data_IF_444352713659
#
_entry.id   IF_444352713659
#
_cell.length_a   1.000
_cell.length_b   1.000
_cell.length_c   1.000
_cell.angle_alpha   90.00
_cell.angle_beta   90.00
_cell.angle_gamma   90.00
#
_symmetry.space_group_name_H-M   'P 1'
#
loop_
_entity.id
_entity.type
_entity.pdbx_description
1 polymer ?
#
# COMPACT_ATOMS: atom_id res chain seq x y z
N UNK A 1 -3.56 -11.11 -12.52
CA UNK A 1 -4.44 -11.57 -11.66
C UNK A 1 -5.69 -10.87 -11.78
N UNK A 2 -6.97 -11.25 -12.39
CA UNK A 2 -8.47 -10.49 -12.01
C UNK A 2 -8.68 -10.40 -10.90
N UNK A 3 -9.30 -8.94 -10.32
CA UNK A 3 -9.88 -9.03 -9.43
C UNK A 3 -11.09 -7.98 -9.38
N UNK A 4 -12.53 -8.67 -8.59
CA UNK A 4 -13.56 -8.08 -8.96
C UNK A 4 -13.72 -7.65 -7.03
N UNK A 5 -13.53 -6.62 -6.80
CA UNK A 5 -13.49 -6.34 -5.36
C UNK A 5 -15.36 -5.88 -5.07
N UNK A 6 -15.57 -6.76 -4.64
CA UNK A 6 -17.08 -6.21 -3.41
C UNK A 6 -16.83 -5.96 -2.67
N UNK A 7 -17.51 -5.12 -1.40
CA UNK A 7 -17.55 -4.29 -0.49
C UNK A 7 -16.57 -4.70 0.57
N UNK A 8 -15.62 -3.99 0.84
CA UNK A 8 -14.26 -4.46 2.01
C UNK A 8 -13.06 -4.01 1.13
N UNK A 9 -12.18 -4.20 1.41
CA UNK A 9 -10.89 -4.01 1.53
C UNK A 9 -10.30 -5.42 1.15
N UNK A 10 -10.13 -5.52 -0.23
CA UNK A 10 -9.22 -6.59 -1.01
C UNK A 10 -7.66 -6.28 -1.07
N UNK A 11 -6.65 -7.36 -1.36
CA UNK A 11 -5.51 -7.08 -1.60
C UNK A 11 -4.90 -7.87 -2.28
N UNK A 12 -3.93 -7.72 -3.49
CA UNK A 12 -3.41 -8.55 -4.01
C UNK A 12 -1.44 -8.53 -3.81
N UNK A 13 -0.65 -8.98 -3.13
CA UNK A 13 0.28 -8.59 -2.83
C UNK A 13 1.76 -9.14 -2.95
N UNK A 14 2.57 -9.39 -3.10
CA UNK A 14 4.00 -9.87 -3.26
C UNK A 14 4.69 -9.49 -1.64
N UNK A 15 4.77 -10.63 -0.50
CA UNK A 15 5.31 -10.66 0.57
C UNK A 15 6.38 -11.63 1.30
N UNK A 16 7.46 -11.54 1.52
CA UNK A 16 8.36 -12.71 2.59
C UNK A 16 8.02 -12.19 4.08
N UNK A 17 6.99 -11.66 4.82
CA UNK A 17 6.80 -11.39 6.19
C UNK A 17 6.74 -12.89 6.94
N UNK A 18 5.84 -13.77 6.21
CA UNK A 18 6.48 -15.16 6.68
C UNK A 18 7.77 -15.67 6.96
N UNK A 19 8.80 -15.10 6.53
CA UNK A 19 9.98 -15.50 6.43
C UNK A 19 11.01 -14.83 7.21
N UNK A 20 10.81 -13.32 6.77
CA UNK A 20 11.24 -12.17 6.95
C UNK A 20 10.56 -11.27 8.00
N UNK A 21 9.99 -11.76 8.84
CA UNK A 21 9.40 -11.05 10.19
C UNK A 21 9.52 -9.14 10.23
N UNK A 22 10.72 -9.31 10.60
CA UNK A 22 11.33 -7.71 10.66
C UNK A 22 12.07 -6.85 9.59
N UNK A 23 12.09 -7.78 8.45
CA UNK A 23 12.82 -6.93 7.68
C UNK A 23 12.69 -7.54 6.54
N UNK A 24 11.08 -7.71 5.91
CA UNK A 24 10.49 -8.12 5.06
C UNK A 24 10.47 -6.98 4.15
N UNK A 25 10.21 -7.80 2.31
CA UNK A 25 9.95 -7.15 1.31
C UNK A 25 8.49 -7.56 1.37
N UNK A 26 7.66 -6.35 0.56
CA UNK A 26 6.31 -6.42 0.53
C UNK A 26 6.15 -5.38 -0.61
N UNK A 27 5.43 -5.55 -1.50
CA UNK A 27 4.85 -5.11 -3.03
C UNK A 27 3.20 -5.25 -2.85
N UNK A 28 2.44 -4.15 -2.71
CA UNK A 28 0.57 -3.94 -2.40
C UNK A 28 -0.01 -3.29 -3.63
N UNK A 29 -1.15 -3.69 -4.06
CA UNK A 29 -2.14 -3.48 -4.94
C UNK A 29 -3.76 -3.30 -3.97
N UNK A 30 -4.04 -2.57 -3.25
CA UNK A 30 -4.70 -2.95 -2.08
C UNK A 30 -6.47 -1.85 -2.94
N UNK A 31 -7.30 -2.55 -2.98
CA UNK A 31 -8.61 -2.33 -3.64
C UNK A 31 -9.15 -1.11 -1.87
N UNK A 32 -9.44 -0.40 -2.01
CA UNK A 32 -9.93 0.10 -0.57
C UNK A 32 -11.47 0.18 -0.77
N UNK A 33 -12.17 -0.58 -0.25
CA UNK A 33 -13.82 -0.53 0.41
C UNK A 33 -14.46 0.81 0.32
N UNK A 34 -15.61 0.93 -0.84
CA UNK A 34 -16.25 1.93 -0.53
C UNK A 34 -17.81 2.15 -0.50
N UNK A 35 -18.10 3.32 -0.23
CA UNK A 35 -19.23 3.15 0.24
C UNK A 35 -20.35 3.54 -0.71
N UNK A 36 -21.35 3.09 -0.58
CA UNK A 36 -22.60 2.75 -1.80
C UNK A 36 -23.13 4.19 -2.70
N UNK A 37 -22.51 4.17 -3.80
CA UNK A 37 -22.17 4.90 -4.80
C UNK A 37 -21.06 6.11 -4.73
N UNK A 38 -20.06 5.46 -3.77
CA UNK A 38 -18.66 5.73 -3.80
C UNK A 38 -17.88 6.09 -4.72
N UNK A 39 -16.86 6.47 -5.46
CA UNK A 39 -15.82 5.68 -6.19
C UNK A 39 -15.10 4.84 -5.36
N UNK A 40 -14.12 3.82 -6.25
CA UNK A 40 -13.61 2.85 -5.61
C UNK A 40 -12.25 3.69 -5.89
N UNK A 41 -11.07 3.16 -5.36
CA UNK A 41 -9.37 3.61 -5.05
C UNK A 41 -8.80 2.13 -4.89
N UNK A 42 -7.53 2.47 -5.68
CA UNK A 42 -6.42 1.20 -5.75
C UNK A 42 -5.20 1.99 -4.92
N UNK A 43 -4.67 1.41 -3.51
CA UNK A 43 -3.69 1.97 -3.40
C UNK A 43 -2.67 0.88 -3.89
N UNK A 44 -0.88 1.10 -4.04
CA UNK A 44 0.22 1.07 -4.22
C UNK A 44 0.73 1.38 -3.27
N UNK A 45 1.66 0.08 -3.02
CA UNK A 45 2.54 0.79 -1.83
C UNK A 45 4.41 -0.59 -2.21
N UNK A 46 5.01 0.12 -1.74
CA UNK A 46 6.32 -0.79 -1.71
C UNK A 46 7.17 -0.85 -0.22
N UNK A 47 7.31 -1.79 0.61
CA UNK A 47 8.64 -1.91 1.32
C UNK A 47 9.62 -2.68 0.93
N UNK A 48 10.41 -2.49 1.52
CA UNK A 48 12.39 -2.88 1.34
C UNK A 48 12.74 -3.03 2.96
N UNK A 49 13.06 -4.41 3.26
CA UNK A 49 13.97 -4.68 3.94
C UNK A 49 13.34 -4.13 5.53
N UNK A 50 12.06 -4.43 5.66
CA UNK A 50 11.27 -3.70 6.45
C UNK A 50 10.94 -2.19 7.05
N UNK A 51 10.88 -1.19 5.83
CA UNK A 51 11.02 0.05 5.41
C UNK A 51 9.58 0.33 6.32
N UNK A 52 8.84 -0.58 7.29
CA UNK A 52 7.29 -0.42 7.24
C UNK A 52 6.84 1.05 7.93
N UNK A 53 7.79 1.78 8.70
CA UNK A 53 8.04 2.96 9.75
C UNK A 53 7.68 3.86 8.57
N UNK A 54 7.84 3.99 6.79
CA UNK A 54 7.56 4.98 5.88
C UNK A 54 6.90 4.11 4.82
N UNK A 55 5.56 4.63 4.68
CA UNK A 55 4.94 3.63 3.42
C UNK A 55 5.36 4.45 2.19
N UNK A 56 5.47 4.15 0.80
CA UNK A 56 5.48 4.37 -0.60
C UNK A 56 3.98 4.67 -0.83
N UNK A 57 3.08 4.97 -0.07
CA UNK A 57 1.75 4.82 -0.52
C UNK A 57 1.10 5.53 -2.02
N UNK A 58 0.94 5.14 -3.09
CA UNK A 58 -0.22 6.35 -4.10
C UNK A 58 -1.21 5.68 -3.91
N UNK A 59 -2.42 6.34 -4.58
CA UNK A 59 -3.44 6.04 -4.57
C UNK A 59 -4.48 6.92 -5.92
N UNK A 60 -4.86 5.92 -6.20
CA UNK A 60 -5.86 6.07 -7.62
C UNK A 60 -7.40 5.73 -7.53
N UNK A 61 -7.84 6.77 -7.96
CA UNK A 61 -9.72 6.30 -8.36
C UNK A 61 -9.53 5.75 -9.74
N UNK A 62 -10.13 4.59 -9.67
CA UNK A 62 -10.47 3.61 -10.87
C UNK A 62 -11.62 4.27 -11.60
N UNK A 63 -11.21 4.52 -12.97
CA UNK A 63 -12.18 4.89 -13.68
C UNK A 63 -13.39 3.83 -14.48
N UNK A 64 -13.65 2.94 -13.44
CA UNK A 64 -14.31 2.00 -13.80
C UNK A 64 -14.84 1.39 -12.04
N UNK A 65 -16.30 0.72 -12.79
CA UNK A 65 -16.62 0.55 -11.14
C UNK A 65 -15.81 -1.56 -10.96
N UNK A 66 -15.08 -1.62 -10.43
CA UNK A 66 -14.10 -2.56 -10.37
C UNK A 66 -15.28 -4.15 -9.72
N UNK A 67 -16.55 -4.23 -9.28
CA UNK A 67 -17.27 -4.74 -8.69
C UNK A 67 -18.14 -5.41 -10.18
N UNK A 68 -18.13 -5.06 -11.13
CA UNK A 68 -19.05 -5.28 -12.39
C UNK A 68 -18.40 -6.10 -13.30
N UNK A 69 -16.78 -6.37 -13.32
CA UNK A 69 -16.30 -7.08 -14.39
C UNK A 69 -14.48 -6.89 -13.64
N UNK A 70 -14.22 -8.28 -14.21
CA UNK A 70 -12.68 -8.65 -13.34
C UNK A 70 -11.57 -8.14 -14.10
N UNK A 71 -10.50 -7.09 -13.77
CA UNK A 71 -9.70 -6.42 -14.14
C UNK A 71 -8.43 -7.02 -13.93
N UNK A 72 -7.35 -6.91 -14.83
CA UNK A 72 -5.87 -7.60 -14.42
C UNK A 72 -5.08 -6.84 -14.17
N UNK A 73 -5.04 -7.35 -12.70
CA UNK A 73 -4.11 -6.75 -11.57
C UNK A 73 -2.32 -7.79 -12.11
N UNK A 74 -1.61 -6.25 -11.91
CA UNK A 74 -0.20 -7.17 -12.73
C UNK A 74 0.74 -6.58 -11.93
N UNK A 75 2.05 -7.29 -11.31
CA UNK A 75 3.04 -6.27 -10.77
C UNK A 75 4.09 -7.05 -11.10
N UNK A 76 5.06 -5.81 -11.89
CA UNK A 76 6.43 -6.47 -12.27
C UNK A 76 7.38 -5.90 -11.11
N UNK A 77 7.95 -7.20 -11.11
CA UNK A 77 8.90 -7.04 -10.14
C UNK A 77 10.54 -7.35 -10.48
N UNK A 78 11.64 -6.41 -11.36
CA UNK A 78 12.73 -6.65 -11.52
C UNK A 78 13.97 -5.69 -10.79
N UNK A 79 14.90 -6.46 -10.89
CA UNK A 79 16.40 -5.41 -10.25
C UNK A 79 16.59 -4.34 -10.27
N UNK A 80 16.02 -3.60 -10.98
CA UNK A 80 16.05 -2.12 -11.67
C UNK A 80 14.50 -1.59 -11.69
N UNK A 81 13.61 -1.72 -11.33
CA UNK A 81 11.88 -1.24 -11.81
C UNK A 81 10.88 -2.06 -11.16
N UNK A 82 10.13 -1.46 -10.39
CA UNK A 82 9.29 -2.08 -10.09
C UNK A 82 7.67 -1.68 -11.00
N UNK A 83 6.89 -2.19 -11.78
CA UNK A 83 5.55 -1.52 -12.08
C UNK A 83 4.72 -2.15 -11.84
N UNK A 84 3.29 -1.18 -11.59
CA UNK A 84 1.85 -1.92 -11.23
C UNK A 84 1.15 -1.07 -12.36
N UNK A 85 0.63 -2.46 -12.97
CA UNK A 85 -0.61 -2.62 -14.30
C UNK A 85 -2.13 -2.72 -13.18
N UNK A 86 -3.05 -2.12 -14.09
CA UNK A 86 -4.34 -2.27 -13.79
C UNK A 86 -4.71 -2.24 -15.81
N UNK A 87 -5.18 -3.72 -15.69
CA UNK A 87 -5.56 -4.44 -17.09
C UNK A 87 -3.99 -4.59 -18.29
N UNK A 88 -3.77 -3.14 -19.06
CA UNK A 88 -2.36 -3.43 -19.95
C UNK A 88 -1.81 -1.84 -19.93
N UNK A 89 -2.40 -1.07 -19.09
CA UNK A 89 -1.85 0.46 -18.16
C UNK A 89 -1.20 0.61 -17.03
N UNK A 90 -0.09 0.78 -17.32
CA UNK A 90 1.06 1.18 -16.11
C UNK A 90 0.01 2.15 -15.16
N UNK A 91 0.32 2.08 -13.98
CA UNK A 91 -0.41 2.81 -13.03
C UNK A 91 1.00 3.71 -12.42
N UNK A 92 1.91 2.78 -11.83
CA UNK A 92 2.70 3.48 -11.67
C UNK A 92 3.92 2.81 -11.64
N UNK A 93 5.47 3.50 -11.78
CA UNK A 93 6.75 2.71 -11.69
C UNK A 93 7.71 3.05 -10.90
N UNK A 94 8.11 2.48 -10.27
CA UNK A 94 9.06 2.86 -8.99
C UNK A 94 10.84 2.36 -9.80
N UNK A 95 11.66 2.98 -9.82
CA UNK A 95 12.35 3.22 -10.16
C UNK A 95 13.67 2.64 -9.46
N UNK A 96 14.63 1.59 -9.17
CA UNK A 96 15.72 1.41 -7.97
C UNK A 96 16.97 2.89 -8.26
N UNK A 97 16.83 3.41 -7.35
CA UNK A 97 18.03 4.49 -6.85
C UNK A 97 18.55 3.72 -6.03
N UNK A 98 20.20 4.12 -6.37
CA UNK A 98 21.18 4.01 -4.96
C UNK A 98 20.82 4.06 -3.82
N UNK A 99 20.14 5.16 -3.97
CA UNK A 99 20.23 6.28 -2.22
C UNK A 99 18.94 5.45 -1.30
N UNK A 100 18.16 4.41 -1.75
CA UNK A 100 17.01 3.64 -1.46
C UNK A 100 17.50 2.64 -0.95
N UNK A 101 18.78 1.89 -1.05
CA UNK A 101 19.56 1.16 -0.31
C UNK A 101 18.99 -0.25 0.14
N UNK A 102 18.30 -0.30 1.19
CA UNK A 102 17.39 -2.00 1.50
C UNK A 102 15.72 -1.36 1.10
N UNK A 103 15.62 -0.54 0.71
CA UNK A 103 14.38 -0.13 0.60
C UNK A 103 13.74 -0.38 -0.36
N UNK A 104 14.49 -0.35 -1.81
CA UNK A 104 14.23 -1.57 -2.44
C UNK A 104 13.82 -2.91 -2.77
N UNK A 105 12.66 -3.93 -2.84
CA UNK A 105 12.82 -4.93 -2.71
C UNK A 105 13.68 -5.90 -3.24
N UNK A 106 14.40 -7.08 -2.87
CA UNK A 106 15.46 -8.13 -3.36
C UNK A 106 15.35 -9.35 -2.75
N UNK A 107 14.68 -9.40 -2.16
CA UNK A 107 13.97 -10.85 -1.45
C UNK A 107 13.44 -11.40 -2.11
N UNK A 108 13.55 -12.93 -1.80
CA UNK A 108 12.32 -13.65 -2.58
C UNK A 108 10.60 -13.52 -2.33
N UNK A 109 9.83 -13.37 -2.54
CA UNK A 109 8.68 -13.17 -2.02
C UNK A 109 7.50 -14.44 -2.42
N UNK A 110 6.62 -14.57 -1.81
CA UNK A 110 5.08 -15.15 -2.08
C UNK A 110 4.22 -14.37 -2.72
N UNK A 111 3.23 -14.82 -3.13
CA UNK A 111 1.70 -14.03 -3.90
C UNK A 111 0.68 -14.55 -2.76
N UNK A 112 -0.01 -13.20 -2.64
CA UNK A 112 -1.05 -13.35 -1.27
C UNK A 112 -1.80 -12.74 -2.14
N UNK A 113 -3.16 -13.28 -1.52
CA UNK A 113 -4.78 -12.39 -2.16
C UNK A 113 -5.63 -12.70 -0.81
N UNK A 114 -5.93 -11.74 0.02
CA UNK A 114 -6.71 -11.40 1.11
C UNK A 114 -7.88 -10.32 1.02
N UNK A 115 -8.71 -10.37 1.74
CA UNK A 115 -9.77 -9.74 1.83
C UNK A 115 -9.67 -9.44 3.51
N UNK A 116 -10.01 -8.12 4.38
CA UNK A 116 -10.14 -8.26 5.59
C UNK A 116 -10.66 -6.99 5.63
N UNK A 117 -10.45 -6.36 6.96
CA UNK A 117 -11.40 -5.09 7.97
C UNK A 117 -10.77 -4.35 7.70
N UNK A 118 -10.20 -2.99 7.34
CA UNK A 118 -9.43 -1.88 6.92
C UNK A 118 -10.23 -0.46 7.71
N UNK A 119 -11.00 -0.57 8.69
CA UNK A 119 -12.09 0.45 8.85
C UNK A 119 -11.12 1.00 9.88
N UNK A 120 -10.24 1.26 10.39
CA UNK A 120 -9.29 2.09 10.67
C UNK A 120 -8.66 3.38 9.70
N UNK A 121 -8.51 3.04 8.61
CA UNK A 121 -8.03 4.64 7.64
C UNK A 121 -8.89 4.22 5.98
N UNK A 122 -9.05 2.68 5.58
CA UNK A 122 -9.09 2.33 4.37
C UNK A 122 -9.90 3.60 3.68
N UNK A 123 -11.58 3.36 3.92
CA UNK A 123 -12.28 4.29 3.36
C UNK A 123 -12.62 5.63 4.42
N UNK A 124 -11.84 6.42 3.28
CA UNK A 124 -11.87 8.44 3.30
C UNK A 124 -11.40 8.41 4.89
N UNK A 125 -9.80 7.52 5.19
CA UNK A 125 -9.15 7.90 5.94
C UNK A 125 -9.61 7.36 7.09
N UNK A 126 -10.79 6.39 7.17
CA UNK A 126 -11.21 5.72 8.23
C UNK A 126 -12.53 6.12 8.82
N UNK A 127 -13.42 7.41 8.36
CA UNK A 127 -14.24 8.25 8.50
C UNK A 127 -15.16 7.39 8.73
N UNK A 128 -15.43 6.21 7.48
CA UNK A 128 -16.99 4.99 7.28
C UNK A 128 -15.84 4.01 7.32
N UNK A 129 -16.62 2.99 8.38
CA UNK A 129 -16.14 1.92 9.29
C UNK A 129 -17.00 0.65 8.55
N UNK A 130 -16.74 -0.47 7.90
CA UNK A 130 -17.60 -1.78 7.59
C UNK A 130 -18.85 -1.99 8.78
N UNK A 131 -19.67 -1.89 7.82
CA UNK A 131 -20.85 -2.69 7.94
C UNK A 131 -20.95 -3.78 7.94
N UNK A 132 -21.05 -4.48 9.09
CA UNK A 132 -20.95 -6.46 8.62
C UNK A 132 -22.81 -6.79 8.55
N UNK A 133 -23.70 -5.34 8.46
CA UNK A 133 -25.15 -5.97 8.51
C UNK A 133 -24.94 -6.22 6.66
N UNK A 134 -24.59 -6.06 5.98
CA UNK A 134 -24.29 -6.16 4.46
C UNK A 134 -23.15 -7.42 4.49
N UNK A 135 -22.62 -8.26 5.23
CA UNK A 135 -22.34 -9.47 5.26
C UNK A 135 -23.00 -10.48 4.45
N UNK A 136 -21.91 -11.44 3.46
CA UNK A 136 -20.49 -11.39 3.06
C UNK A 136 -20.58 -10.60 2.38
N UNK A 137 -18.93 -10.46 2.85
CA UNK A 137 -17.80 -9.45 1.70
C UNK A 137 -17.32 -10.29 1.04
N UNK A 138 -17.38 -9.99 0.11
CA UNK A 138 -16.76 -11.40 -1.13
C UNK A 138 -15.65 -10.87 -2.20
N UNK A 139 -14.71 -11.15 -2.40
CA UNK A 139 -13.65 -10.88 -3.91
C UNK A 139 -13.69 -12.00 -4.50
N UNK A 140 -13.47 -11.84 -6.26
CA UNK A 140 -13.51 -12.85 -6.73
C UNK A 140 -11.88 -12.42 -7.49
N UNK A 141 -10.69 -13.62 -7.69
CA UNK A 141 -9.43 -13.73 -7.76
C UNK A 141 -9.24 -14.95 -8.86
N UNK A 142 -9.48 -14.46 -9.84
CA UNK A 142 -8.77 -15.51 -11.18
C UNK A 142 -7.62 -15.69 -11.69
N UNK A 143 -7.38 -16.10 -12.74
CA UNK A 143 -6.40 -16.14 -13.58
C UNK A 143 -4.91 -15.60 -13.27
N UNK A 144 -4.32 -16.52 -11.88
CA UNK A 144 -3.25 -16.16 -11.35
C UNK A 144 -2.47 -16.47 -12.57
N UNK A 145 -1.55 -15.93 -12.53
CA UNK A 145 -0.27 -15.93 -13.39
C UNK A 145 1.13 -15.94 -13.18
N UNK A 146 1.89 -16.56 -12.70
CA UNK A 146 3.47 -16.15 -11.65
C UNK A 146 4.17 -16.54 -12.68
N UNK A 147 5.07 -15.49 -13.03
CA UNK A 147 5.79 -15.59 -14.45
C UNK A 147 7.12 -15.31 -14.18
N UNK A 148 8.80 -16.16 -13.99
CA UNK A 148 9.70 -15.25 -13.11
C UNK A 148 10.41 -16.90 -12.52
N UNK A 149 11.54 -16.56 -12.15
CA UNK A 149 12.98 -17.61 -11.26
C UNK A 149 11.86 -17.80 -10.13
N UNK A 150 11.83 -19.32 -9.69
CA UNK A 150 11.33 -19.54 -8.32
C UNK A 150 12.54 -19.39 -7.48
N UNK A 151 12.29 -19.12 -6.13
CA UNK A 151 13.00 -19.21 -4.89
C UNK A 151 12.79 -20.47 -4.65
N UNK A 152 13.63 -21.12 -4.09
CA UNK A 152 13.23 -22.15 -2.77
C UNK A 152 12.92 -21.71 -1.36
N UNK A 153 12.02 -21.94 -0.89
CA UNK A 153 11.85 -21.65 0.39
C UNK A 153 12.53 -21.92 1.23
N UNK A 154 13.39 -23.38 1.54
CA UNK A 154 14.36 -23.85 2.21
C UNK A 154 15.39 -23.40 1.92
N UNK A 155 15.58 -22.85 0.90
CA UNK A 155 17.19 -22.30 0.59
C UNK A 155 17.06 -20.77 0.87
N UNK A 156 17.20 -19.96 2.25
CA UNK A 156 17.97 -19.03 1.46
C UNK A 156 18.87 -18.07 0.59
N UNK A 157 18.62 -19.13 -0.41
CA UNK A 157 19.65 -18.77 -1.50
C UNK A 157 18.62 -19.10 -2.93
N UNK A 158 18.71 -18.66 -3.75
CA UNK A 158 18.49 -19.13 -5.18
C UNK A 158 18.95 -20.43 -4.96
N UNK A 159 18.01 -21.05 -6.07
CA UNK A 159 18.30 -22.69 -6.11
C UNK A 159 19.51 -22.37 -7.24
N UNK A 160 20.67 -23.16 -7.15
CA UNK A 160 21.52 -23.45 -8.40
C UNK A 160 21.14 -24.66 -9.37
N UNK A 161 19.98 -23.81 -9.81
CA UNK A 161 20.37 -24.17 -11.40
C UNK A 161 21.76 -23.66 -12.04
N UNK A 162 22.19 -24.31 -13.28
CA UNK A 162 23.21 -23.77 -13.71
C UNK A 162 23.14 -22.02 -13.88
N UNK A 163 24.13 -21.43 -13.85
CA UNK A 163 24.00 -19.78 -13.26
C UNK A 163 23.50 -19.57 -15.20
N UNK A 164 23.65 -20.32 -16.25
CA UNK A 164 23.24 -20.03 -17.34
C UNK A 164 21.73 -19.97 -17.55
N UNK A 165 20.91 -21.43 -16.78
CA UNK A 165 19.55 -20.69 -16.80
C UNK A 165 18.75 -19.53 -15.64
N UNK A 166 19.13 -18.86 -15.10
CA UNK A 166 18.47 -18.13 -14.00
C UNK A 166 19.16 -16.65 -14.90
N UNK A 167 20.48 -16.49 -15.41
CA UNK A 167 20.88 -15.76 -16.80
C UNK A 167 19.93 -15.30 -17.74
N UNK A 168 19.54 -16.84 -18.22
CA UNK A 168 18.66 -16.44 -19.49
C UNK A 168 17.36 -16.16 -18.71
N UNK A 169 16.61 -16.80 -18.05
CA UNK A 169 15.01 -16.09 -17.27
C UNK A 169 15.40 -14.87 -16.66
N UNK A 170 15.96 -14.22 -16.17
CA UNK A 170 16.07 -12.89 -16.09
C UNK A 170 16.47 -11.86 -17.17
N UNK A 171 17.01 -11.79 -18.17
CA UNK A 171 17.54 -11.54 -19.73
C UNK A 171 15.93 -11.87 -20.18
N UNK A 172 15.28 -12.88 -20.18
CA UNK A 172 13.67 -13.32 -20.84
C UNK A 172 12.83 -12.16 -19.86
N UNK A 173 12.68 -11.91 -18.73
CA UNK A 173 11.78 -11.02 -18.06
C UNK A 173 12.77 -9.80 -18.22
N UNK A 174 13.55 -9.34 -18.44
CA UNK A 174 13.88 -7.98 -18.90
C UNK A 174 13.47 -7.54 -19.78
N UNK A 175 13.68 -8.59 -21.28
CA UNK A 175 13.08 -8.13 -22.36
C UNK A 175 12.32 -8.45 -22.92
N UNK A 176 11.02 -8.94 -22.20
CA UNK A 176 9.37 -8.89 -22.34
C UNK A 176 8.95 -7.64 -22.31
N UNK A 177 7.87 -7.57 -23.47
CA UNK A 177 7.52 -6.80 -23.78
C UNK A 177 7.05 -5.78 -22.57
N UNK A 178 6.37 -6.51 -21.91
CA UNK A 178 5.70 -6.06 -20.75
C UNK A 178 6.59 -5.36 -19.53
N UNK A 179 7.58 -5.46 -19.64
CA UNK A 179 8.78 -4.99 -18.71
C UNK A 179 9.53 -3.65 -19.23
N UNK A 180 9.74 -3.90 -20.44
CA UNK A 180 10.01 -2.73 -21.20
C UNK A 180 8.93 -1.69 -20.80
N UNK A 181 9.09 -0.46 -20.34
CA UNK A 181 8.62 0.82 -20.23
C UNK A 181 9.11 1.55 -21.02
N UNK A 182 8.26 1.88 -22.64
CA UNK A 182 8.70 2.24 -23.38
C UNK A 182 8.02 3.47 -23.53
N UNK A 183 8.21 5.15 -24.77
CA UNK A 183 7.56 5.93 -24.37
C UNK A 183 6.18 5.84 -24.61
N UNK A 184 5.36 5.19 -25.32
CA UNK A 184 4.12 5.09 -25.32
C UNK A 184 3.54 4.69 -23.92
N UNK A 185 4.10 3.98 -23.15
CA UNK A 185 3.78 3.08 -21.96
C UNK A 185 4.10 4.08 -21.38
N UNK A 186 4.89 5.26 -20.61
CA UNK A 186 5.33 5.85 -19.76
C UNK A 186 3.88 7.40 -20.33
N UNK A 187 4.32 8.13 -21.52
CA UNK A 187 2.82 8.32 -21.73
C UNK A 187 1.72 8.51 -21.16
N UNK A 188 1.04 6.74 -21.60
CA UNK A 188 -0.14 6.64 -20.65
C UNK A 188 -0.03 6.39 -19.43
N UNK A 189 1.16 6.22 -19.01
CA UNK A 189 1.23 6.11 -17.14
C UNK A 189 1.24 7.94 -16.70
N UNK A 190 1.53 8.66 -17.64
CA UNK A 190 1.32 9.65 -16.72
C UNK A 190 0.14 10.36 -17.31
N UNK A 191 -0.48 10.08 -17.98
CA UNK A 191 -2.19 10.29 -18.23
C UNK A 191 -2.93 9.86 -17.51
N UNK A 192 -2.72 8.41 -16.74
CA UNK A 192 -3.55 8.13 -15.98
C UNK A 192 -3.31 8.65 -14.85
N UNK A 193 -1.82 9.08 -14.30
CA UNK A 193 -1.53 9.29 -13.10
C UNK A 193 -2.17 10.75 -12.91
N UNK A 194 -1.87 12.25 -13.93
CA UNK A 194 -2.65 13.40 -14.23
C UNK A 194 -4.23 13.01 -13.64
N UNK A 195 -5.03 12.07 -14.09
CA UNK A 195 -6.78 11.96 -14.39
C UNK A 195 -6.79 11.38 -12.67
N UNK A 196 -6.31 10.58 -12.54
CA UNK A 196 -7.25 9.52 -11.29
C UNK A 196 -6.17 9.35 -10.02
N UNK A 197 -4.87 9.87 -10.01
CA UNK A 197 -3.90 10.11 -9.09
C UNK A 197 -4.51 10.92 -7.76
N UNK A 198 -4.41 10.34 -6.53
CA UNK A 198 -5.41 11.36 -5.26
C UNK A 198 -4.16 11.33 -4.54
N UNK A 199 -3.27 10.49 -4.10
CA UNK A 199 -2.60 10.93 -3.51
C UNK A 199 -0.85 10.05 -3.63
N UNK A 200 -0.01 10.93 -3.49
CA UNK A 200 1.34 9.88 -3.89
C UNK A 200 2.28 10.63 -2.57
N UNK A 201 2.64 9.84 -1.87
CA UNK A 201 4.03 9.78 -1.13
C UNK A 201 4.87 10.83 -1.68
N UNK A 202 5.21 11.52 -2.93
CA UNK A 202 6.51 11.95 -3.05
C UNK A 202 5.92 13.47 -2.93
N UNK A 203 4.78 13.75 -2.91
CA UNK A 203 4.93 15.20 -2.50
C UNK A 203 4.11 15.74 -1.01
N UNK A 204 3.50 14.16 -0.42
CA UNK A 204 3.49 14.47 1.10
C UNK A 204 4.46 15.15 2.03
N UNK A 205 4.44 16.48 1.59
CA UNK A 205 5.40 17.45 2.55
C UNK A 205 4.96 17.25 4.16
N UNK A 206 3.67 16.91 4.76
CA UNK A 206 2.86 17.29 5.91
C UNK A 206 3.78 15.58 6.94
N UNK A 207 3.57 14.47 5.82
CA UNK A 207 4.10 12.95 6.21
C UNK A 207 5.41 13.20 6.30
N UNK A 208 5.78 13.52 5.51
CA UNK A 208 7.43 13.62 5.03
C UNK A 208 8.45 14.99 4.87
N UNK A 209 8.62 15.47 5.91
CA UNK A 209 8.89 16.70 6.31
C UNK A 209 10.85 16.73 6.02
N UNK A 210 11.65 15.81 5.55
CA UNK A 210 12.60 15.58 5.79
C UNK A 210 13.33 15.49 4.11
N UNK A 211 12.00 15.66 3.72
CA UNK A 211 11.77 15.89 1.42
C UNK A 211 11.38 14.75 0.90
N UNK A 212 11.49 14.66 -0.15
CA UNK A 212 10.54 13.35 -1.14
C UNK A 212 11.97 12.32 -0.99
N UNK A 213 11.22 10.94 -1.18
CA UNK A 213 12.01 9.56 -1.36
C UNK A 213 12.52 10.23 -2.67
N UNK A 214 14.31 8.72 -2.44
CA UNK A 214 14.87 9.64 -3.43
C UNK A 214 14.54 8.72 -4.98
N UNK A 215 13.47 7.91 -4.82
CA UNK A 215 12.96 7.43 -6.38
C UNK A 215 12.11 8.40 -6.80
N UNK A 216 11.39 9.67 -5.98
CA UNK A 216 10.62 10.75 -6.72
C UNK A 216 10.90 11.14 -8.04
N UNK A 217 9.83 11.43 -8.79
CA UNK A 217 10.47 12.21 -10.11
C UNK A 217 10.23 13.62 -9.30
N UNK A 218 10.91 14.37 -10.34
CA UNK A 218 10.85 15.44 -10.29
C UNK A 218 9.59 16.59 -11.18
N UNK A 219 8.95 15.89 -10.73
CA UNK A 219 7.52 16.73 -12.00
C UNK A 219 6.58 17.92 -11.44
N UNK A 220 7.03 18.85 -12.10
CA UNK A 220 6.25 20.18 -11.74
C UNK A 220 5.30 20.62 -11.75
N UNK A 221 4.92 20.37 -12.50
CA UNK A 221 3.08 19.94 -13.20
C UNK A 221 2.43 18.91 -12.39
N UNK A 222 2.99 17.43 -12.26
CA UNK A 222 2.28 16.68 -10.93
C UNK A 222 2.26 17.27 -9.65
N UNK A 223 3.32 18.16 -9.17
CA UNK A 223 3.24 18.81 -7.96
C UNK A 223 2.20 19.66 -7.98
N UNK A 224 2.33 20.65 -8.61
CA UNK A 224 1.19 21.57 -8.87
C UNK A 224 -0.16 20.88 -8.74
N UNK A 225 -0.51 20.10 -9.41
CA UNK A 225 -2.00 18.93 -10.01
C UNK A 225 -2.12 18.53 -8.33
N UNK A 226 -1.47 17.74 -7.88
CA UNK A 226 -1.49 17.19 -6.62
C UNK A 226 -1.52 18.09 -5.44
N UNK A 227 -0.75 19.26 -5.67
CA UNK A 227 -1.51 20.88 -4.39
C UNK A 227 -2.51 21.30 -4.82
N UNK A 228 -3.09 21.20 -5.74
CA UNK A 228 -4.59 21.45 -6.23
C UNK A 228 -5.61 20.51 -5.50
N UNK A 229 -5.47 18.94 -5.16
CA UNK A 229 -6.82 18.06 -5.28
C UNK A 229 -6.07 17.32 -4.28
N UNK A 230 -5.28 16.95 -3.52
CA UNK A 230 -4.33 15.70 -3.04
C UNK A 230 -4.72 16.07 -1.51
N UNK A 231 -4.82 14.31 -1.19
CA UNK A 231 -5.37 14.14 -0.14
C UNK A 231 -4.83 14.27 1.00
N UNK A 232 -3.79 14.67 1.01
CA UNK A 232 -2.46 15.39 2.21
C UNK A 232 -3.00 16.28 2.71
N UNK A 233 -3.99 17.13 2.39
CA UNK A 233 -4.25 18.32 2.77
C UNK A 233 -5.66 18.22 3.94
N UNK A 234 -6.00 16.98 3.82
CA UNK A 234 -7.43 16.43 4.55
C UNK A 234 -7.05 15.76 5.50
N UNK A 235 -5.74 15.24 5.76
CA UNK A 235 -5.45 14.08 7.18
C UNK A 235 -4.99 15.04 7.96
N UNK A 236 -4.81 15.99 8.57
CA UNK A 236 -4.67 16.42 10.06
C UNK A 236 -5.25 15.05 11.00
N UNK A 237 -3.89 14.15 11.33
CA UNK A 237 -3.55 13.77 12.29
C UNK A 237 -3.72 14.44 13.47
N UNK A 238 -4.90 14.55 14.15
CA UNK A 238 -5.17 15.12 15.32
C UNK A 238 -4.34 14.27 16.26
N UNK A 239 -2.92 14.64 16.63
CA UNK A 239 -2.58 13.77 17.54
C UNK A 239 -3.65 13.47 18.60
N UNK A 240 -3.10 12.08 18.86
CA UNK A 240 -3.85 11.33 20.35
C UNK A 240 -3.74 12.50 21.66
N UNK A 241 -4.76 12.79 22.05
CA UNK A 241 -4.94 13.29 23.30
C UNK A 241 -4.26 12.46 24.29
N UNK A 242 -3.07 12.27 24.96
CA UNK A 242 -2.66 11.80 25.79
C UNK A 242 -3.81 11.36 27.24
N UNK A 243 -4.31 10.97 27.56
CA UNK A 243 -5.15 11.03 28.41
C UNK A 243 -4.60 12.06 30.30
N UNK A 244 -5.20 12.87 30.00
CA UNK A 244 -4.71 13.79 31.57
C UNK A 244 -5.11 12.94 32.62
N UNK A 245 -4.18 11.87 33.43
CA UNK A 245 -4.53 11.25 34.40
C UNK A 245 -4.82 12.62 35.48
N UNK A 246 -6.30 12.42 35.73
CA UNK A 246 -6.74 12.91 36.93
C UNK A 246 -6.46 12.31 38.24
N UNK A 247 -5.17 12.80 38.68
CA UNK A 247 -5.16 12.54 39.80
C UNK A 247 -5.75 12.74 40.67
N UNK A 248 -6.79 11.72 41.61
CA UNK A 248 -7.34 12.01 43.04
C UNK A 248 -6.56 12.52 43.87
N UNK A 249 -6.75 14.00 44.35
CA UNK A 249 -6.41 14.28 45.77
C UNK A 249 -6.78 13.66 46.60
N UNK A 250 -7.30 13.04 47.58
CA UNK A 250 -7.63 12.70 48.16
C UNK A 250 -7.94 13.71 49.38
N UNK A 251 -9.08 14.48 49.66
CA UNK A 251 -9.50 16.07 50.65
C UNK A 251 -10.19 15.04 52.06
N UNK A 252 -9.34 15.14 52.71
CA UNK A 252 -9.72 15.29 54.25
C UNK A 252 -10.27 16.03 54.45
N UNK A 253 -11.96 16.19 54.99
CA UNK A 253 -12.37 17.61 55.17
C UNK A 253 -13.04 16.69 56.95
N UNK A 254 -13.05 16.90 58.28
CA UNK A 254 -12.97 16.71 59.54
C UNK A 254 -14.27 17.29 59.82
N UNK A 255 -15.40 17.05 59.94
CA UNK A 255 -16.54 17.71 60.90
C UNK A 255 -17.18 16.87 61.88
N UNK A 256 -16.31 16.91 63.16
CA UNK A 256 -16.80 16.43 64.21
C UNK A 256 -17.87 16.84 64.66
N UNK A 257 -19.03 16.02 65.67
CA UNK A 257 -19.64 15.98 67.40
C UNK A 257 -20.89 15.88 67.51
N UNK A 258 -20.58 14.14 67.95
CA UNK A 258 -21.31 14.55 69.21
C UNK A 258 -23.26 14.08 68.91
N UNK A 259 -23.20 13.34 69.55
CA UNK A 259 -23.21 12.04 71.20
C UNK A 259 -23.60 10.70 70.65
N UNK A 260 -23.25 9.83 71.40
CA UNK A 260 -24.09 9.13 73.02
C UNK A 260 -22.80 8.30 73.90
N UNK A 261 -23.24 8.54 74.68
CA UNK A 261 -22.21 7.55 75.66
C UNK A 261 -22.37 6.24 75.48
N UNK A 262 -21.53 5.03 76.74
CA UNK A 262 -20.69 5.30 78.31
C UNK A 262 -19.91 4.24 77.89
N UNK A 263 -18.79 3.97 78.55
CA UNK A 263 -18.27 3.87 79.98
C UNK A 263 -16.56 3.84 79.81
#
# INVERSE_FOLDING_TARGET
MSCAAQQGNSATHLSNGDVYEKTHDELDSEFLGSRWGGQWRVQTNVYGNGSTSHGREERYLLPFDPTLEAHRCSVLWAPTHIIFYIDDTPIREVIRHPDMGGDFPAKPMAVYATIWDGSAWATEGGKYKVNYKYAPFASEFSGLAVVGPRADPVFRVPRRGGADDQDQDLLGLMTAGYAVMTPQKRAAMRACRARHMTYTVCYDAVRYASGPFPECDNSDEERENFSAWGESKTVVMRPRARGRRRGRRAAADARGRADVASS
#
